data_IF_715384953932
#
_entry.id   IF_715384953932
#
_cell.length_a   1.000
_cell.length_b   1.000
_cell.length_c   1.000
_cell.angle_alpha   90.00
_cell.angle_beta   90.00
_cell.angle_gamma   90.00
#
_symmetry.space_group_name_H-M   'P 1'
#
loop_
_entity.id
_entity.type
_entity.pdbx_description
1 polymer ?
#
# COMPACT_ATOMS: atom_id res chain seq x y z
N UNK A 1 -2.23 6.63 -4.54
CA UNK A 1 -2.37 4.73 -4.50
C UNK A 1 -2.35 3.95 -5.62
N UNK A 2 -3.50 3.64 -5.85
CA UNK A 2 -3.79 2.68 -7.22
C UNK A 2 -2.97 2.98 -8.42
N UNK A 3 -3.09 3.97 -8.91
CA UNK A 3 -1.61 4.84 -10.09
C UNK A 3 -0.35 3.70 -9.66
N UNK A 4 0.17 4.49 -8.43
CA UNK A 4 1.61 4.30 -7.99
C UNK A 4 1.56 2.40 -7.86
N UNK A 5 0.93 2.19 -7.76
CA UNK A 5 0.57 0.95 -6.96
C UNK A 5 0.40 -0.30 -8.85
N UNK A 6 -0.48 0.23 -9.51
CA UNK A 6 -0.21 -0.51 -10.34
C UNK A 6 1.09 -0.47 -11.18
N UNK A 7 1.96 1.06 -11.19
CA UNK A 7 3.15 1.43 -11.83
C UNK A 7 4.24 0.57 -10.98
N UNK A 8 4.15 0.08 -9.79
CA UNK A 8 4.91 -0.78 -9.11
C UNK A 8 4.97 -2.42 -9.31
N UNK A 9 3.85 -2.62 -9.01
CA UNK A 9 2.91 -4.08 -9.80
C UNK A 9 3.87 -4.12 -11.65
N UNK A 10 3.78 -3.28 -12.25
CA UNK A 10 4.43 -3.31 -13.70
C UNK A 10 5.55 -3.28 -13.55
N UNK A 11 6.25 -2.80 -12.70
CA UNK A 11 7.60 -2.88 -12.65
C UNK A 11 8.25 -3.92 -12.03
N UNK A 12 7.49 -5.17 -11.33
CA UNK A 12 8.01 -6.38 -10.85
C UNK A 12 8.34 -7.41 -12.61
N UNK A 13 7.32 -7.00 -13.12
CA UNK A 13 7.53 -7.76 -14.75
C UNK A 13 7.01 -9.11 -14.70
N UNK A 14 7.10 -9.67 -16.05
CA UNK A 14 6.46 -11.08 -16.03
C UNK A 14 7.68 -12.16 -15.39
N UNK A 15 9.53 -11.73 -15.07
CA UNK A 15 10.29 -12.49 -14.81
C UNK A 15 9.87 -12.99 -13.39
N UNK A 16 8.90 -11.65 -12.66
CA UNK A 16 8.36 -11.62 -11.39
C UNK A 16 7.01 -12.52 -11.21
N UNK A 17 6.66 -12.23 -11.95
CA UNK A 17 4.91 -12.39 -11.72
C UNK A 17 3.91 -14.08 -12.97
N UNK A 18 4.83 -14.09 -13.50
CA UNK A 18 4.48 -14.83 -14.73
C UNK A 18 4.35 -16.07 -14.08
N UNK A 19 3.07 -17.03 -14.20
CA UNK A 19 2.76 -18.28 -13.66
C UNK A 19 3.09 -18.13 -12.09
N UNK A 20 3.15 -17.24 -11.23
CA UNK A 20 3.46 -17.07 -9.63
C UNK A 20 1.54 -16.31 -9.46
N UNK A 21 1.48 -16.18 -8.05
CA UNK A 21 0.26 -15.88 -7.32
C UNK A 21 0.69 -14.45 -7.04
N UNK A 22 -0.09 -13.66 -6.98
CA UNK A 22 -0.19 -12.28 -5.91
C UNK A 22 -1.67 -12.44 -4.82
N UNK A 23 -1.49 -12.67 -3.94
CA UNK A 23 -2.17 -13.00 -2.85
C UNK A 23 -2.91 -11.09 -2.21
N UNK A 24 -4.53 -11.44 -2.07
CA UNK A 24 -4.61 -9.98 -1.59
C UNK A 24 -6.37 -10.79 -0.66
N UNK A 25 -6.02 -9.93 0.56
CA UNK A 25 -7.05 -10.12 1.50
C UNK A 25 -8.20 -9.36 0.62
N UNK A 26 -9.93 -10.56 1.06
CA UNK A 26 -10.96 -10.16 0.27
C UNK A 26 -11.85 -8.66 0.62
N UNK A 27 -11.34 -8.31 2.36
CA UNK A 27 -11.92 -7.16 2.34
C UNK A 27 -10.73 -6.12 2.08
N UNK A 28 -9.94 -6.31 1.18
CA UNK A 28 -8.97 -4.78 0.96
C UNK A 28 -9.82 -3.83 -0.14
N UNK A 29 -9.20 -2.89 -0.10
CA UNK A 29 -10.17 -1.75 -0.85
C UNK A 29 -10.81 -2.61 -2.46
N UNK A 30 -11.77 -1.64 -2.92
CA UNK A 30 -11.92 -2.76 -4.55
C UNK A 30 -11.28 -1.80 -5.66
N UNK A 31 -10.29 -0.96 -5.42
CA UNK A 31 -9.57 -0.28 -6.47
C UNK A 31 -8.30 -1.30 -6.46
N UNK A 32 -8.31 -2.31 -5.40
CA UNK A 32 -6.79 -2.93 -5.45
C UNK A 32 -7.01 -3.88 -6.35
N UNK A 33 -8.67 -4.63 -5.76
CA UNK A 33 -9.44 -5.74 -6.76
C UNK A 33 -9.23 -5.78 -7.94
N UNK A 34 -9.90 -4.23 -8.55
CA UNK A 34 -10.39 -4.01 -9.88
C UNK A 34 -8.76 -4.23 -10.72
N UNK A 35 -7.30 -3.84 -9.91
CA UNK A 35 -5.85 -3.23 -10.29
C UNK A 35 -5.70 -4.73 -10.73
N UNK A 36 -5.62 -5.36 -9.82
CA UNK A 36 -5.26 -6.99 -9.64
C UNK A 36 -5.53 -7.82 -10.59
N UNK A 37 -6.55 -7.40 -10.34
CA UNK A 37 -7.36 -8.40 -11.67
C UNK A 37 -7.43 -8.37 -13.17
N UNK A 38 -7.19 -6.83 -13.09
CA UNK A 38 -7.07 -6.07 -14.44
C UNK A 38 -5.43 -6.74 -14.90
N UNK A 39 -4.66 -6.68 -14.16
CA UNK A 39 -3.64 -6.50 -13.94
C UNK A 39 -2.86 -8.40 -14.33
N UNK A 40 -3.89 -8.85 -13.87
CA UNK A 40 -3.35 -10.72 -13.92
C UNK A 40 -3.09 -11.48 -15.47
N UNK A 41 -4.11 -11.02 -15.84
CA UNK A 41 -3.86 -11.48 -17.55
C UNK A 41 -2.65 -10.80 -18.27
N UNK A 42 -2.20 -9.53 -18.03
CA UNK A 42 -0.94 -8.79 -18.61
C UNK A 42 -0.02 -9.58 -18.02
N UNK A 43 0.06 -9.83 -17.04
CA UNK A 43 1.34 -10.33 -16.02
C UNK A 43 1.61 -11.69 -15.83
N UNK A 44 0.78 -12.59 -16.43
CA UNK A 44 0.69 -13.93 -16.41
C UNK A 44 0.12 -14.89 -15.24
N UNK A 45 -0.09 -13.78 -14.08
CA UNK A 45 -0.27 -14.38 -12.41
C UNK A 45 -1.67 -14.30 -12.54
N UNK A 46 -1.97 -15.10 -10.98
CA UNK A 46 -3.36 -15.39 -10.63
C UNK A 46 -3.00 -14.91 -9.51
N UNK A 47 -4.23 -13.98 -9.59
CA UNK A 47 -5.02 -13.42 -8.45
C UNK A 47 -5.51 -14.02 -7.20
N UNK A 48 -5.18 -14.52 -6.07
CA UNK A 48 -5.24 -15.13 -4.79
C UNK A 48 -6.04 -14.58 -3.87
N UNK A 49 -7.86 -14.26 -3.94
CA UNK A 49 -7.97 -13.32 -2.53
C UNK A 49 -8.46 -14.75 -1.72
N UNK A 50 -8.30 -13.82 -0.22
CA UNK A 50 -8.05 -15.05 0.80
C UNK A 50 -10.11 -14.18 1.31
N UNK A 51 -10.23 -15.40 1.62
CA UNK A 51 -11.77 -15.08 1.86
C UNK A 51 -11.42 -14.35 3.72
N UNK A 52 -12.68 -14.11 3.90
CA UNK A 52 -13.51 -13.81 4.89
C UNK A 52 -13.56 -15.68 5.60
N UNK A 53 -13.95 -15.57 7.16
CA UNK A 53 -14.73 -16.72 7.98
C UNK A 53 -16.01 -16.68 7.40
N UNK A 54 -16.93 -17.44 8.07
CA UNK A 54 -18.45 -17.24 7.62
C UNK A 54 -18.90 -16.59 8.96
N UNK A 55 -19.58 -15.40 8.49
CA UNK A 55 -19.62 -14.63 10.06
C UNK A 55 -18.63 -13.62 9.88
N UNK A 56 -17.84 -13.45 10.13
CA UNK A 56 -16.60 -12.00 9.72
C UNK A 56 -16.47 -11.14 8.85
N UNK A 57 -16.09 -10.36 9.55
CA UNK A 57 -15.98 -8.95 8.80
C UNK A 57 -15.05 -8.34 8.03
N UNK A 58 -14.27 -9.32 8.66
CA UNK A 58 -12.74 -8.92 7.54
C UNK A 58 -11.66 -10.40 7.73
N UNK A 59 -10.41 -10.50 6.97
CA UNK A 59 -9.85 -11.66 7.19
C UNK A 59 -9.00 -11.40 8.01
N UNK A 60 -8.64 -12.81 9.15
CA UNK A 60 -7.61 -12.71 10.34
C UNK A 60 -6.36 -13.07 9.17
N UNK A 61 -5.93 -12.52 10.11
CA UNK A 61 -4.08 -12.68 9.48
C UNK A 61 -3.66 -14.05 9.64
N UNK A 62 -3.98 -15.13 10.21
CA UNK A 62 -3.82 -16.30 10.02
C UNK A 62 -4.25 -16.56 8.80
N UNK A 63 -5.28 -16.88 8.45
CA UNK A 63 -6.06 -16.68 7.01
C UNK A 63 -4.55 -16.55 6.45
N UNK A 64 -4.35 -15.67 5.92
CA UNK A 64 -3.38 -14.50 5.03
C UNK A 64 -2.41 -15.40 5.01
N UNK A 65 -2.00 -15.50 6.54
CA UNK A 65 -0.53 -16.70 6.60
C UNK A 65 -0.76 -18.14 6.45
N UNK A 66 -1.77 -18.37 6.08
CA UNK A 66 -1.98 -19.85 6.07
C UNK A 66 -1.70 -19.98 4.38
N UNK A 67 -1.51 -19.28 3.66
CA UNK A 67 -0.64 -19.31 2.41
C UNK A 67 0.52 -19.62 2.08
N UNK A 68 0.94 -21.18 1.94
CA UNK A 68 2.24 -21.72 1.64
C UNK A 68 3.16 -21.60 0.41
N UNK A 69 3.81 -21.19 0.02
CA UNK A 69 4.45 -21.86 -1.14
C UNK A 69 5.20 -20.78 -2.27
N UNK A 70 6.54 -21.37 -2.53
CA UNK A 70 7.40 -20.65 -3.32
C UNK A 70 6.53 -19.92 -4.74
N UNK A 71 5.44 -20.25 -4.92
CA UNK A 71 4.77 -19.62 -6.15
C UNK A 71 3.85 -18.59 -5.65
N UNK A 72 3.84 -17.87 -4.63
CA UNK A 72 3.07 -16.68 -4.26
C UNK A 72 4.60 -15.60 -4.14
N UNK A 73 4.58 -14.49 -5.67
CA UNK A 73 5.58 -14.10 -5.88
C UNK A 73 4.97 -12.36 -5.10
N UNK A 74 3.75 -12.20 -4.66
CA UNK A 74 3.17 -10.80 -4.40
C UNK A 74 2.84 -11.09 -3.30
N UNK A 75 2.31 -10.69 -1.91
CA UNK A 75 1.61 -11.05 -1.01
C UNK A 75 1.17 -8.80 -0.77
N UNK A 76 0.44 -8.37 -0.88
CA UNK A 76 -0.81 -7.38 -1.31
C UNK A 76 -1.33 -7.12 0.19
N UNK A 77 -0.62 -6.47 1.37
CA UNK A 77 -1.20 -6.14 2.46
C UNK A 77 -2.16 -5.29 2.28
N UNK A 78 -2.93 -4.72 2.73
CA UNK A 78 -4.43 -3.61 2.93
C UNK A 78 -4.14 -3.61 4.55
N UNK A 79 -2.92 -2.53 5.15
CA UNK A 79 -2.56 -2.38 6.09
C UNK A 79 -3.72 -2.05 7.52
N UNK A 80 -4.61 -1.42 6.89
CA UNK A 80 -5.67 -1.11 7.87
C UNK A 80 -6.86 -1.16 6.77
N UNK A 81 -7.75 -1.46 7.01
CA UNK A 81 -9.50 -2.02 6.36
C UNK A 81 -10.00 -0.29 6.25
N UNK A 82 -10.49 -0.02 5.35
CA UNK A 82 -11.60 1.14 4.75
C UNK A 82 -12.91 0.75 5.36
N UNK A 83 -13.51 -0.17 5.48
CA UNK A 83 -14.66 -0.78 6.17
C UNK A 83 -14.55 -1.69 7.65
N UNK A 84 -13.70 -2.14 7.97
CA UNK A 84 -14.03 -2.34 9.71
C UNK A 84 -13.04 -1.95 9.99
N UNK A 85 -11.75 -0.86 9.31
CA UNK A 85 -10.95 -0.38 10.37
C UNK A 85 -9.56 -1.28 11.34
N UNK A 86 -9.80 -2.77 10.80
CA UNK A 86 -9.10 -3.30 11.13
C UNK A 86 -7.67 -3.08 11.13
N UNK A 87 -6.45 -3.70 11.31
CA UNK A 87 -5.08 -3.03 11.13
C UNK A 87 -4.65 -4.38 11.43
N UNK A 88 -3.91 -4.66 10.15
CA UNK A 88 -3.24 -6.15 9.91
C UNK A 88 -1.93 -6.25 10.62
N UNK A 89 -1.55 -7.38 11.37
CA UNK A 89 0.01 -7.59 11.82
C UNK A 89 1.00 -6.95 10.90
N UNK A 90 1.41 -6.29 10.29
CA UNK A 90 2.25 -5.88 9.35
C UNK A 90 3.55 -6.62 9.46
N UNK A 91 4.03 -6.71 10.93
CA UNK A 91 5.23 -7.24 11.22
C UNK A 91 5.60 -8.96 10.41
N UNK A 92 4.11 -9.13 11.37
CA UNK A 92 3.81 -10.65 11.17
C UNK A 92 3.54 -11.21 10.06
N UNK A 93 2.79 -10.60 9.24
CA UNK A 93 2.48 -10.56 7.50
C UNK A 93 3.53 -10.93 7.03
N UNK A 94 4.65 -9.63 7.25
CA UNK A 94 5.88 -9.07 6.12
C UNK A 94 7.27 -10.18 6.37
N UNK A 95 6.79 -10.58 7.53
CA UNK A 95 7.87 -10.95 8.00
C UNK A 95 7.73 -13.35 7.53
N UNK A 96 6.15 -13.69 7.60
CA UNK A 96 6.00 -14.54 7.17
C UNK A 96 6.24 -14.42 5.54
N UNK A 97 5.41 -13.69 5.20
CA UNK A 97 5.99 -13.59 3.28
C UNK A 97 6.56 -13.27 2.66
N UNK A 98 8.35 -12.68 3.59
CA UNK A 98 9.65 -13.00 3.19
C UNK A 98 10.28 -14.03 3.57
N UNK A 99 9.91 -14.70 4.66
CA UNK A 99 9.82 -16.14 4.89
C UNK A 99 9.91 -17.23 4.26
N UNK A 100 8.55 -17.49 3.01
CA UNK A 100 8.70 -18.13 1.96
C UNK A 100 8.71 -17.65 0.90
N UNK A 101 9.73 -16.23 0.77
CA UNK A 101 10.55 -15.55 -0.72
C UNK A 101 9.52 -15.00 -1.36
N UNK A 102 8.25 -14.36 -0.53
CA UNK A 102 7.08 -13.61 -1.57
C UNK A 102 7.95 -12.21 -1.20
N UNK A 103 7.69 -11.14 -2.31
CA UNK A 103 7.73 -9.17 -1.95
C UNK A 103 6.31 -9.10 -1.12
N UNK A 104 6.60 -8.19 -0.36
CA UNK A 104 5.19 -7.34 0.03
C UNK A 104 5.30 -6.08 -0.24
N UNK A 105 3.83 -6.22 -0.67
CA UNK A 105 3.38 -4.83 -0.98
C UNK A 105 2.04 -4.30 0.60
N UNK A 106 2.04 -2.60 0.02
CA UNK A 106 1.81 -2.63 1.37
C UNK A 106 0.45 -1.14 0.60
N UNK A 107 -0.47 -1.54 1.43
CA UNK A 107 -2.00 -0.02 1.20
C UNK A 107 -1.44 0.41 2.62
N UNK A 108 -1.21 1.67 2.92
CA UNK A 108 -1.30 2.40 3.76
C UNK A 108 -2.04 3.11 4.26
N UNK A 109 -3.39 3.33 3.31
CA UNK A 109 -3.99 4.71 2.96
C UNK A 109 -4.69 5.09 4.05
N UNK A 110 -5.01 4.01 4.76
CA UNK A 110 -6.06 4.36 6.22
C UNK A 110 -5.12 4.50 7.51
N UNK A 111 -3.45 4.10 7.31
CA UNK A 111 -3.25 4.47 8.54
C UNK A 111 -2.16 5.38 8.25
N UNK A 112 -1.44 6.16 7.02
CA UNK A 112 -0.68 7.10 7.08
C UNK A 112 -1.49 8.26 7.59
N UNK A 113 -0.47 9.25 7.88
CA UNK A 113 -0.96 10.13 8.63
C UNK A 113 -1.88 10.47 10.36
N UNK A 114 -1.60 8.62 10.34
CA UNK A 114 -2.33 8.96 12.05
C UNK A 114 -2.06 7.65 12.91
N UNK A 115 -1.49 6.77 12.44
CA UNK A 115 -0.36 5.40 12.79
C UNK A 115 1.01 5.60 12.45
N UNK A 116 2.11 5.79 13.25
CA UNK A 116 3.32 5.52 12.80
C UNK A 116 3.64 4.44 12.00
N UNK A 117 4.33 4.88 11.14
CA UNK A 117 4.52 3.88 9.56
C UNK A 117 6.15 4.19 9.40
N UNK A 118 7.02 3.30 9.68
CA UNK A 118 8.28 2.93 9.43
C UNK A 118 8.79 2.02 8.26
N UNK A 119 9.24 2.50 7.51
CA UNK A 119 9.69 1.69 5.85
C UNK A 119 10.74 0.51 6.04
N UNK A 120 11.54 1.32 7.49
CA UNK A 120 12.53 0.85 7.75
C UNK A 120 12.35 -0.67 8.23
N UNK A 121 11.60 -0.76 8.88
CA UNK A 121 11.35 -1.75 9.95
C UNK A 121 10.06 -2.38 9.59
N UNK A 122 9.00 -1.74 8.67
CA UNK A 122 7.89 -2.94 8.23
C UNK A 122 8.22 -3.87 7.35
N UNK A 123 9.51 -4.14 6.79
CA UNK A 123 10.17 -5.09 5.73
C UNK A 123 8.81 -5.00 4.22
N UNK A 124 8.30 -3.57 4.05
CA UNK A 124 7.87 -3.66 3.09
C UNK A 124 8.83 -3.48 1.92
N UNK A 125 8.53 -4.11 0.77
CA UNK A 125 9.35 -4.17 -0.47
C UNK A 125 8.76 -2.94 -1.46
N UNK A 126 7.26 -2.32 -1.16
CA UNK A 126 7.17 -1.34 -1.55
C UNK A 126 5.48 -1.10 -0.59
N UNK A 127 5.49 0.71 -0.48
CA UNK A 127 4.00 0.68 -0.35
C UNK A 127 3.85 2.65 -1.07
N UNK A 128 1.92 1.96 -0.57
CA UNK A 128 1.43 3.31 -1.24
C UNK A 128 0.50 3.86 -0.37
N UNK A 129 0.18 5.11 -0.89
CA UNK A 129 -0.86 5.73 0.12
C UNK A 129 -1.39 6.99 -1.29
N UNK A 130 -2.20 7.91 -0.49
CA UNK A 130 -2.82 9.07 -1.03
C UNK A 130 -2.47 10.20 -0.21
N UNK A 131 -2.15 11.59 -0.84
CA UNK A 131 -2.70 12.53 0.50
C UNK A 131 -3.86 12.46 0.92
N UNK A 132 -4.93 12.17 0.02
CA UNK A 132 -6.08 12.27 1.05
C UNK A 132 -6.30 11.67 2.08
N UNK A 133 -7.19 11.95 2.82
CA UNK A 133 -7.33 11.18 4.08
C UNK A 133 -6.94 12.02 5.62
N UNK A 134 -6.40 11.21 6.26
CA UNK A 134 -5.74 11.31 7.36
C UNK A 134 -4.11 12.37 7.24
N UNK A 135 -3.76 12.69 6.03
CA UNK A 135 -2.63 13.63 5.59
C UNK A 135 -3.35 14.76 5.35
N UNK A 136 -4.64 15.02 5.02
CA UNK A 136 -5.13 16.45 4.67
C UNK A 136 -4.97 17.29 3.65
N UNK A 137 -4.56 16.39 2.70
CA UNK A 137 -4.09 16.28 1.64
C UNK A 137 -5.18 16.57 0.24
N UNK A 138 -4.74 17.32 -1.14
CA UNK A 138 -5.96 17.50 -1.82
C UNK A 138 -5.92 15.80 -3.18
N UNK A 139 -7.03 15.74 -3.87
CA UNK A 139 -6.84 14.93 -4.75
C UNK A 139 -5.88 15.10 -6.15
N UNK A 140 -5.07 14.19 -6.26
CA UNK A 140 -4.22 14.60 -7.63
C UNK A 140 -3.04 13.88 -7.17
N UNK A 141 -2.45 13.70 -5.78
CA UNK A 141 -1.23 13.23 -5.40
C UNK A 141 -1.60 12.07 -4.13
N UNK A 142 -0.14 11.75 -4.23
CA UNK A 142 -0.23 10.17 -3.12
C UNK A 142 1.07 10.30 -2.80
N UNK A 143 1.64 9.12 -2.15
CA UNK A 143 2.96 8.73 -1.98
C UNK A 143 3.16 6.88 -2.09
N UNK A 144 4.21 6.97 -2.42
CA UNK A 144 5.07 5.88 -2.76
C UNK A 144 6.27 5.33 -2.38
N UNK A 145 6.53 4.42 -2.00
CA UNK A 145 8.02 3.98 -1.42
C UNK A 145 8.51 2.56 -2.15
N UNK A 146 9.59 2.58 -2.57
CA UNK A 146 9.84 1.17 -2.57
C UNK A 146 11.23 1.21 -2.19
N UNK A 147 11.94 -0.08 -1.47
CA UNK A 147 12.61 -0.90 -0.96
C UNK A 147 14.10 -0.87 -2.16
N UNK A 148 15.15 -0.07 -1.86
CA UNK A 148 16.36 0.43 -2.71
C UNK A 148 16.83 -1.06 -3.38
N UNK A 149 16.77 -2.41 -2.58
CA UNK A 149 17.26 -3.53 -2.93
C UNK A 149 16.34 -3.56 -3.91
N UNK A 150 14.93 -3.72 -4.47
CA UNK A 150 14.31 -4.00 -5.53
C UNK A 150 14.66 -2.98 -6.70
N UNK A 151 15.27 -1.86 -6.99
CA UNK A 151 15.76 -0.69 -7.37
C UNK A 151 17.14 -1.20 -7.64
N UNK A 152 18.23 -1.76 -7.00
CA UNK A 152 19.75 -1.59 -7.31
C UNK A 152 19.78 -3.20 -7.33
N UNK A 153 19.26 -3.52 -8.73
CA UNK A 153 20.13 -5.49 -9.38
C UNK A 153 18.47 -6.05 -8.71
N UNK A 154 17.78 -6.04 -7.72
CA UNK A 154 16.97 -6.81 -7.60
C UNK A 154 15.50 -6.88 -8.50
N UNK A 155 15.74 -6.01 -9.66
CA UNK A 155 14.93 -6.38 -11.29
C UNK A 155 13.86 -5.69 -11.44
N UNK A 156 13.11 -4.62 -10.62
CA UNK A 156 12.20 -3.39 -10.93
C UNK A 156 12.52 -2.33 -11.62
N UNK A 157 11.73 -2.60 -12.83
CA UNK A 157 11.95 -1.82 -13.45
C UNK A 157 10.79 -1.33 -14.58
N UNK A 158 10.46 -0.07 -14.03
CA UNK A 158 8.46 0.81 -14.65
C UNK A 158 8.82 0.05 -16.64
N UNK A 159 7.72 -0.57 -16.97
CA UNK A 159 8.01 -0.83 -18.28
C UNK A 159 7.51 0.05 -19.32
N UNK A 160 6.98 1.83 -18.78
CA UNK A 160 6.75 2.91 -19.39
C UNK A 160 7.87 3.94 -18.67
N UNK A 161 8.74 4.06 -20.34
CA UNK A 161 9.76 5.29 -20.32
C UNK A 161 8.59 6.56 -20.79
N UNK A 162 9.38 7.95 -19.55
CA UNK A 162 9.17 8.89 -19.64
C UNK A 162 9.96 9.97 -19.38
N UNK A 163 10.28 11.01 -19.62
CA UNK A 163 11.39 11.93 -19.52
C UNK A 163 11.38 12.56 -18.17
N UNK A 164 10.20 12.60 -17.53
CA UNK A 164 11.02 12.37 -15.41
C UNK A 164 11.04 11.46 -14.85
N UNK A 165 10.91 10.07 -15.68
CA UNK A 165 11.85 8.73 -15.28
C UNK A 165 13.28 8.88 -15.30
N UNK A 166 13.87 9.89 -15.61
CA UNK A 166 16.00 10.22 -15.80
C UNK A 166 16.27 10.51 -14.41
N UNK A 167 17.10 10.32 -13.92
CA UNK A 167 17.98 11.22 -13.24
C UNK A 167 17.73 12.64 -13.65
N UNK A 168 18.35 13.39 -14.87
CA UNK A 168 18.29 14.48 -15.31
C UNK A 168 16.88 14.64 -16.53
N UNK A 169 15.50 14.92 -15.96
CA UNK A 169 14.39 15.29 -16.69
C UNK A 169 14.87 15.73 -18.46
N UNK A 170 15.56 16.58 -18.25
CA UNK A 170 16.16 17.34 -19.92
C UNK A 170 17.06 17.13 -20.27
N UNK A 171 18.06 15.87 -20.08
CA UNK A 171 18.30 14.80 -21.39
C UNK A 171 17.49 14.49 -22.35
N UNK A 172 17.79 15.05 -23.51
CA UNK A 172 16.87 15.43 -24.74
C UNK A 172 18.04 14.21 -25.74
N UNK A 173 19.16 13.76 -25.24
CA UNK A 173 19.47 12.71 -25.83
C UNK A 173 18.84 11.36 -26.03
N UNK A 174 18.23 10.93 -27.07
CA UNK A 174 17.50 9.87 -27.45
C UNK A 174 18.28 8.68 -27.41
N UNK A 175 19.47 8.73 -27.87
CA UNK A 175 20.13 7.50 -27.41
C UNK A 175 20.84 7.48 -26.11
N UNK A 176 20.84 7.92 -25.24
CA UNK A 176 21.05 8.09 -24.34
C UNK A 176 20.26 7.78 -23.29
N UNK A 177 19.28 7.49 -22.79
CA UNK A 177 18.46 7.06 -21.72
C UNK A 177 18.74 6.31 -20.24
N UNK A 178 18.84 6.64 -19.41
CA UNK A 178 18.68 5.61 -18.11
C UNK A 178 18.08 6.51 -17.44
N UNK A 179 17.25 5.52 -16.54
CA UNK A 179 16.36 5.78 -15.75
C UNK A 179 17.31 6.34 -14.13
N UNK A 180 16.46 6.97 -13.93
CA UNK A 180 16.87 7.62 -12.20
C UNK A 180 17.13 6.52 -11.09
N UNK A 181 18.07 6.44 -10.33
CA UNK A 181 18.44 5.11 -9.20
C UNK A 181 17.58 4.79 -8.41
N UNK A 182 16.44 6.11 -8.32
CA UNK A 182 15.69 6.14 -7.11
C UNK A 182 14.17 5.72 -7.77
N UNK A 183 13.34 5.84 -7.04
CA UNK A 183 11.81 5.72 -6.98
C UNK A 183 11.41 6.52 -8.14
N UNK A 184 11.69 8.03 -8.72
CA UNK A 184 11.66 8.80 -9.38
C UNK A 184 11.42 8.31 -11.23
N UNK A 185 12.57 6.85 -11.28
CA UNK A 185 12.19 5.79 -12.42
C UNK A 185 10.58 5.83 -12.89
N UNK A 186 9.62 5.43 -11.84
CA UNK A 186 8.41 5.14 -12.33
C UNK A 186 7.46 6.62 -12.40
N UNK A 187 8.25 7.95 -12.13
CA UNK A 187 7.53 9.28 -12.61
C UNK A 187 7.75 9.26 -14.16
N UNK A 188 6.56 9.24 -14.95
CA UNK A 188 6.88 8.83 -16.46
C UNK A 188 7.01 10.42 -17.58
N UNK A 189 5.84 11.35 -17.12
CA UNK A 189 5.31 12.54 -17.40
C UNK A 189 6.05 14.11 -16.49
N UNK A 190 5.71 15.13 -16.85
CA UNK A 190 6.08 16.46 -15.97
C UNK A 190 4.78 16.15 -15.08
N UNK A 191 4.94 16.38 -13.41
CA UNK A 191 4.07 15.84 -12.05
C UNK A 191 2.65 17.04 -12.18
N UNK A 192 1.94 16.68 -12.07
CA UNK A 192 1.04 17.84 -11.63
C UNK A 192 1.55 18.70 -10.46
N UNK A 193 1.63 19.65 -10.59
CA UNK A 193 2.41 20.40 -9.49
C UNK A 193 1.69 21.02 -8.40
N UNK A 194 0.03 21.27 -9.07
CA UNK A 194 -0.79 21.98 -8.29
C UNK A 194 -1.53 21.10 -7.17
N UNK A 195 -1.60 19.68 -7.33
CA UNK A 195 -2.28 18.73 -6.01
C UNK A 195 -0.52 18.73 -5.04
N UNK A 196 0.32 18.93 -5.42
CA UNK A 196 1.68 19.02 -4.29
C UNK A 196 1.42 20.06 -3.88
N UNK A 197 1.43 20.95 -3.86
CA UNK A 197 1.43 22.66 -3.58
C UNK A 197 0.21 22.73 -2.48
N UNK A 198 -1.18 22.20 -3.26
CA UNK A 198 -2.54 22.19 -2.61
C UNK A 198 -2.46 21.52 -1.30
N UNK A 199 -1.76 19.98 -1.59
CA UNK A 199 -1.86 19.38 -0.30
C UNK A 199 -0.37 19.89 0.85
N UNK A 200 0.16 20.52 0.45
CA UNK A 200 1.72 21.26 1.86
C UNK A 200 0.96 21.60 2.79
N UNK A 201 0.06 22.66 2.82
CA UNK A 201 -0.54 22.36 4.37
C UNK A 201 -1.38 21.66 5.36
N UNK A 202 -1.68 20.64 4.26
CA UNK A 202 -2.65 19.44 4.96
C UNK A 202 -1.12 18.62 5.82
N UNK A 203 -0.14 18.74 4.89
CA UNK A 203 1.06 18.06 5.67
C UNK A 203 1.82 18.35 6.53
N UNK A 204 1.72 20.05 6.67
CA UNK A 204 2.34 20.57 7.64
C UNK A 204 1.65 20.68 8.90
N UNK A 205 0.21 20.67 8.74
CA UNK A 205 -0.63 20.70 10.11
C UNK A 205 -0.35 18.84 10.49
N UNK A 206 -0.62 17.94 10.08
CA UNK A 206 -0.32 16.98 10.53
C UNK A 206 0.68 16.68 11.06
N UNK A 207 2.34 16.94 10.33
CA UNK A 207 3.43 17.10 11.24
C UNK A 207 3.54 17.76 12.03
N UNK A 208 2.98 18.85 12.55
CA UNK A 208 3.12 19.60 13.65
C UNK A 208 2.42 19.32 14.75
N UNK A 209 1.88 17.82 14.39
CA UNK A 209 0.74 17.65 15.73
C UNK A 209 2.03 16.34 16.67
N UNK A 210 1.66 17.11 17.80
CA UNK A 210 2.58 15.99 19.02
C UNK A 210 2.66 14.55 18.71
N UNK A 211 3.30 13.75 18.56
CA UNK A 211 3.95 12.22 18.21
C UNK A 211 2.29 11.56 19.27
N UNK A 212 1.63 10.63 18.20
CA UNK A 212 0.54 10.18 18.92
C UNK A 212 -0.69 10.53 19.40
N UNK A 213 -0.86 12.09 19.45
CA UNK A 213 -2.13 13.15 19.34
C UNK A 213 -2.92 12.82 18.66
N UNK A 214 -2.84 12.92 17.32
CA UNK A 214 -4.26 12.44 16.09
C UNK A 214 -4.62 11.06 16.49
N UNK A 215 -3.62 10.38 17.03
CA UNK A 215 -4.61 8.59 17.27
C UNK A 215 -5.21 8.50 18.60
N UNK A 216 -4.77 9.30 19.46
CA UNK A 216 -4.93 9.10 20.84
C UNK A 216 -6.29 9.85 21.05
N UNK A 217 -6.73 10.50 20.04
CA UNK A 217 -8.00 11.77 19.91
C UNK A 217 -8.67 11.05 19.54
N UNK A 218 -8.39 10.40 18.18
CA UNK A 218 -9.30 9.52 17.13
C UNK A 218 -9.80 8.12 18.52
N UNK A 219 -8.70 7.70 19.08
CA UNK A 219 -9.26 6.73 20.09
C UNK A 219 -10.05 6.67 21.02
N UNK A 220 -10.22 7.66 21.53
CA UNK A 220 -11.26 9.17 22.75
C UNK A 220 -12.68 8.73 21.49
N UNK A 221 -12.62 9.13 20.55
CA UNK A 221 -13.98 9.29 19.74
C UNK A 221 -14.22 8.25 19.27
N UNK A 222 -13.49 6.88 18.97
CA UNK A 222 -13.90 5.27 18.45
C UNK A 222 -14.50 4.73 20.13
N UNK A 223 -14.09 4.81 21.20
CA UNK A 223 -14.43 4.29 22.32
C UNK A 223 -15.69 5.13 22.42
N UNK A 224 -16.11 6.20 22.39
CA UNK A 224 -17.84 6.76 22.40
C UNK A 224 -18.21 6.21 21.81
N UNK A 225 -17.77 6.14 20.36
CA UNK A 225 -18.90 5.68 19.28
C UNK A 225 -19.22 3.64 19.54
N UNK A 226 -18.13 3.21 20.57
CA UNK A 226 -18.38 1.91 20.41
C UNK A 226 -19.50 1.61 21.66
N UNK A 227 -19.03 2.23 22.57
CA UNK A 227 -20.20 2.63 23.81
C UNK A 227 -21.55 2.97 23.49
N UNK A 228 -21.44 3.68 22.41
CA UNK A 228 -23.25 4.27 21.93
C UNK A 228 -23.61 2.87 21.19
N UNK A 229 -22.80 2.61 20.43
CA UNK A 229 -22.98 1.02 19.91
C UNK A 229 -23.62 -0.05 20.67
N UNK A 230 -22.88 0.12 21.28
CA UNK A 230 -23.39 -1.18 22.90
C UNK A 230 -24.36 -1.24 23.00
N UNK A 231 -24.65 0.15 23.59
CA UNK A 231 -25.70 0.72 24.55
C UNK A 231 -27.02 0.16 23.49
N UNK A 232 -27.03 1.17 22.07
CA UNK A 232 -27.88 0.26 21.38
C UNK A 232 -27.57 -0.82 20.90
N UNK A 233 -26.76 -1.62 21.15
CA UNK A 233 -27.01 -3.41 20.72
C UNK A 233 -26.83 -3.94 19.60
N UNK A 234 -26.02 -2.62 18.57
CA UNK A 234 -25.39 -2.81 17.19
C UNK A 234 -24.57 -4.17 17.32
N UNK A 235 -24.25 -4.95 16.64
CA UNK A 235 -23.16 -5.40 16.15
C UNK A 235 -21.93 -4.77 15.97
N UNK A 236 -21.23 -4.36 16.67
CA UNK A 236 -19.96 -3.53 15.84
C UNK A 236 -18.86 -4.61 15.32
N UNK A 237 -18.52 -4.35 14.00
CA UNK A 237 -17.78 -5.03 13.19
C UNK A 237 -16.12 -4.64 13.46
N UNK A 238 -16.18 -3.79 13.71
CA UNK A 238 -14.27 -3.31 13.55
C UNK A 238 -14.04 -4.17 15.22
N UNK A 239 -12.96 -4.64 15.19
CA UNK A 239 -11.82 -5.13 16.14
C UNK A 239 -11.98 -3.96 17.53
N UNK A 240 -12.30 -4.68 18.43
CA UNK A 240 -12.44 -3.51 20.05
C UNK A 240 -10.91 -3.37 20.63
N UNK A 241 -9.89 -4.37 20.22
CA UNK A 241 -8.48 -4.16 20.56
C UNK A 241 -7.87 -3.04 19.54
N UNK A 242 -7.28 -1.89 20.27
CA UNK A 242 -6.88 -0.88 19.70
C UNK A 242 -5.93 -1.32 19.28
N UNK A 243 -5.19 -2.13 18.82
CA UNK A 243 -3.80 -2.78 18.39
C UNK A 243 -4.26 -3.39 17.27
N UNK A 244 -5.56 -3.92 17.26
CA UNK A 244 -5.94 -4.27 15.93
C UNK A 244 -6.96 -3.42 14.98
#
# INVERSE_FOLDING_TARGET
MTDAFARFVDGLGERTLNGRKVLVAADCFPSLHFLLNGLADRYGFTLVTVPLRDGEAYVRDDDFIAWRGADVALAVITWVSSLTSKRADLNTLSAHARGVGSLVAVDITQGAGIIPFDVRTSNCDFACSTSLKWLCGVPGTGLGYVAPALLNGGGMTPAVRGWFSQEDPFNWDIEQFSYAPDARRFDTGTPSVLPFIASAPGFDWVMGQPPGALRNQNLKLCHRIIEIVDEKGYQLVSPRDDTQ
#
